data_IF_310538112280
#
_entry.id   IF_310538112280
#
_cell.length_a   1.000
_cell.length_b   1.000
_cell.length_c   1.000
_cell.angle_alpha   90.00
_cell.angle_beta   90.00
_cell.angle_gamma   90.00
#
_symmetry.space_group_name_H-M   'P 1'
#
loop_
_entity.id
_entity.type
_entity.pdbx_description
1 polymer ?
#
# COMPACT_ATOMS: atom_id res chain seq x y z
N UNK A 1 6.11 34.22 -15.94
CA UNK A 1 4.62 34.97 -15.60
C UNK A 1 4.04 33.84 -15.51
N UNK A 2 3.45 33.66 -14.40
CA UNK A 2 2.70 31.65 -14.29
C UNK A 2 1.31 31.93 -14.97
N UNK A 3 0.80 30.98 -15.00
CA UNK A 3 0.16 29.37 -14.57
C UNK A 3 0.15 28.37 -15.18
N UNK A 4 0.13 27.20 -14.42
CA UNK A 4 -0.39 26.04 -14.96
C UNK A 4 -0.99 25.75 -13.83
N UNK A 5 -2.51 25.68 -14.08
CA UNK A 5 -3.62 25.21 -13.12
C UNK A 5 -3.97 23.62 -13.55
N UNK A 6 -3.95 22.74 -12.50
CA UNK A 6 -3.87 21.92 -12.16
C UNK A 6 -5.59 21.12 -12.14
N UNK A 7 -6.33 21.46 -12.74
CA UNK A 7 -8.08 20.73 -12.65
C UNK A 7 -8.25 19.82 -12.97
N UNK A 8 -8.87 18.56 -12.35
CA UNK A 8 -8.97 17.46 -13.29
C UNK A 8 -8.66 16.55 -13.32
N UNK A 9 -7.60 15.58 -12.92
CA UNK A 9 -7.50 14.09 -12.91
C UNK A 9 -6.99 13.74 -11.77
N UNK A 10 -8.05 12.58 -11.42
CA UNK A 10 -8.40 11.76 -11.26
C UNK A 10 -8.24 10.94 -12.06
N UNK A 11 -6.93 10.23 -12.18
CA UNK A 11 -6.78 9.31 -13.03
C UNK A 11 -7.87 7.83 -13.43
N UNK A 12 -7.84 7.55 -14.32
CA UNK A 12 -9.23 6.39 -14.93
C UNK A 12 -8.16 5.03 -14.05
N UNK A 13 -6.94 4.96 -13.94
CA UNK A 13 -6.09 4.13 -13.00
C UNK A 13 -6.83 3.94 -11.94
N UNK A 14 -7.23 5.15 -11.24
CA UNK A 14 -8.12 5.08 -9.67
C UNK A 14 -9.53 4.32 -9.68
N UNK A 15 -9.73 4.76 -10.83
CA UNK A 15 -11.28 3.64 -10.79
C UNK A 15 -11.03 2.57 -11.27
N UNK A 16 -10.49 2.28 -12.36
CA UNK A 16 -10.01 0.65 -12.60
C UNK A 16 -9.80 -0.28 -11.30
N UNK A 17 -8.95 0.42 -10.43
CA UNK A 17 -8.64 -0.44 -9.10
C UNK A 17 -9.86 -0.19 -8.27
N UNK A 18 -11.02 0.48 -8.51
CA UNK A 18 -12.05 0.51 -7.34
C UNK A 18 -12.91 -0.47 -8.01
N UNK A 19 -12.97 -0.52 -9.57
CA UNK A 19 -14.39 -1.65 -10.16
C UNK A 19 -13.78 -3.00 -10.22
N UNK A 20 -14.05 -4.12 -8.83
CA UNK A 20 -14.51 -5.78 -9.09
C UNK A 20 -14.90 -6.16 -10.09
N UNK A 21 -13.63 -6.21 -11.00
CA UNK A 21 -12.87 -7.06 -11.18
C UNK A 21 -11.07 -7.88 -10.36
N UNK A 22 -11.42 -9.18 -10.27
CA UNK A 22 -9.85 -9.56 -10.03
C UNK A 22 -10.13 -9.71 -8.43
N UNK A 23 -10.32 -11.35 -8.19
CA UNK A 23 -9.97 -11.85 -6.66
C UNK A 23 -8.62 -11.83 -6.43
N UNK A 24 -8.07 -10.42 -5.90
CA UNK A 24 -6.56 -10.52 -5.47
C UNK A 24 -6.75 -9.43 -4.03
N UNK A 25 -7.92 -9.35 -3.75
CA UNK A 25 -8.33 -8.72 -2.46
C UNK A 25 -8.61 -9.82 -1.81
N UNK A 26 -8.26 -9.98 -0.39
CA UNK A 26 -8.66 -10.69 0.72
C UNK A 26 -9.75 -10.02 1.60
N UNK A 27 -10.70 -10.38 2.13
CA UNK A 27 -11.78 -9.63 2.83
C UNK A 27 -11.81 -10.55 4.31
N UNK A 28 -11.52 -9.82 5.22
CA UNK A 28 -12.04 -10.10 6.76
C UNK A 28 -13.09 -10.70 6.74
N UNK A 29 -13.43 -11.86 7.76
CA UNK A 29 -14.27 -12.05 7.93
C UNK A 29 -15.56 -10.71 8.65
N UNK A 30 -14.82 -9.92 8.64
CA UNK A 30 -15.86 -8.73 10.06
C UNK A 30 -16.01 -7.29 8.79
N UNK A 31 -15.38 -7.25 7.51
CA UNK A 31 -15.79 -6.64 6.57
C UNK A 31 -17.11 -6.22 6.09
N UNK A 32 -17.65 -5.30 5.70
CA UNK A 32 -19.08 -4.86 5.25
C UNK A 32 -18.95 -4.22 3.72
N UNK A 33 -19.61 -4.55 2.61
CA UNK A 33 -19.25 -4.06 1.51
C UNK A 33 -18.91 -2.76 1.35
N UNK A 34 -17.81 -2.20 0.26
CA UNK A 34 -17.87 -0.87 0.08
C UNK A 34 -16.25 -0.44 -0.67
N UNK A 35 -16.15 0.10 -1.35
CA UNK A 35 -14.69 0.33 -2.71
C UNK A 35 -13.51 1.29 -1.47
N UNK A 36 -14.07 1.09 -0.19
CA UNK A 36 -12.71 1.59 0.34
C UNK A 36 -12.85 1.33 1.88
N UNK A 37 -12.01 1.16 2.66
CA UNK A 37 -12.05 0.85 3.85
C UNK A 37 -12.30 2.22 4.69
N UNK A 38 -13.42 2.63 5.69
CA UNK A 38 -13.15 3.70 5.81
C UNK A 38 -12.83 4.29 7.51
N UNK A 39 -12.96 3.09 8.06
CA UNK A 39 -12.58 3.09 9.53
C UNK A 39 -11.30 3.36 9.37
N UNK A 40 -11.03 4.70 10.37
CA UNK A 40 -9.55 4.99 10.49
C UNK A 40 -8.44 3.75 11.34
N UNK A 41 -9.46 2.69 12.00
CA UNK A 41 -8.57 1.90 13.11
C UNK A 41 -8.02 0.75 12.25
N UNK A 42 -8.32 0.54 10.32
CA UNK A 42 -7.92 0.06 9.96
C UNK A 42 -6.54 0.59 8.87
N UNK A 43 -5.86 1.59 9.34
CA UNK A 43 -5.48 2.78 8.89
C UNK A 43 -3.52 2.02 9.47
N UNK A 44 -2.67 1.98 8.71
CA UNK A 44 -1.40 2.07 9.21
C UNK A 44 -1.17 3.78 10.11
N UNK A 45 -1.01 3.15 11.72
CA UNK A 45 -0.68 4.25 12.33
C UNK A 45 0.90 4.37 13.17
N UNK A 46 1.35 5.29 13.28
CA UNK A 46 2.34 4.95 14.40
C UNK A 46 2.11 5.77 15.66
N UNK A 47 2.70 6.38 16.35
CA UNK A 47 2.33 7.11 17.70
C UNK A 47 3.04 8.44 17.66
N UNK A 48 3.35 8.99 16.49
CA UNK A 48 3.97 10.36 16.38
C UNK A 48 3.17 11.03 14.69
N UNK A 49 2.50 10.65 14.28
CA UNK A 49 1.26 11.29 13.05
C UNK A 49 2.12 10.79 11.45
N UNK A 50 2.99 9.80 11.43
CA UNK A 50 3.86 9.69 10.33
C UNK A 50 3.13 8.07 10.00
N UNK A 51 2.38 7.91 8.91
CA UNK A 51 2.58 6.12 8.14
C UNK A 51 3.67 5.58 8.11
N UNK A 52 4.07 4.91 9.26
CA UNK A 52 5.20 3.77 9.27
C UNK A 52 4.82 2.26 8.82
N UNK A 53 5.18 1.72 7.86
CA UNK A 53 4.83 0.85 7.13
C UNK A 53 5.82 -0.55 7.35
N UNK A 54 5.48 -1.04 8.30
CA UNK A 54 6.43 -2.40 8.27
C UNK A 54 6.78 -3.37 7.26
N UNK A 55 7.75 -3.52 6.92
CA UNK A 55 7.53 -4.64 5.82
C UNK A 55 8.71 -5.92 6.25
N UNK A 56 8.94 -7.06 5.51
CA UNK A 56 9.35 -8.04 5.77
C UNK A 56 9.26 -8.77 4.08
N UNK A 57 10.60 -9.26 3.35
CA UNK A 57 10.67 -9.90 2.18
C UNK A 57 11.00 -11.10 2.47
N UNK A 58 10.01 -12.18 2.16
CA UNK A 58 10.00 -13.81 2.82
C UNK A 58 11.47 -14.04 1.40
N UNK A 59 12.17 -15.08 1.59
CA UNK A 59 13.74 -15.56 1.31
C UNK A 59 12.81 -16.46 -0.49
N UNK A 60 11.71 -16.61 -0.53
CA UNK A 60 11.03 -17.24 -1.64
C UNK A 60 10.84 -16.21 -2.55
N UNK A 61 10.91 -14.65 -2.37
CA UNK A 61 10.90 -13.80 -3.78
C UNK A 61 11.81 -13.00 -3.58
N UNK A 62 13.07 -13.50 -2.99
CA UNK A 62 14.33 -12.37 -2.43
C UNK A 62 14.60 -11.82 -4.51
N UNK A 63 14.15 -12.65 -5.39
CA UNK A 63 15.04 -12.39 -6.69
C UNK A 63 13.92 -10.76 -7.00
N UNK A 64 12.60 -10.97 -6.75
CA UNK A 64 12.11 -9.81 -6.64
C UNK A 64 12.47 -8.35 -5.84
N UNK A 65 12.96 -8.73 -5.02
CA UNK A 65 13.76 -7.25 -3.98
C UNK A 65 13.88 -6.16 -4.92
N UNK A 66 14.89 -6.11 -6.17
CA UNK A 66 15.43 -4.82 -6.84
C UNK A 66 13.77 -4.25 -7.19
N UNK A 67 13.12 -4.92 -7.55
CA UNK A 67 11.68 -4.50 -7.90
C UNK A 67 10.66 -4.05 -7.04
N UNK A 68 10.61 -4.81 -5.70
CA UNK A 68 10.14 -4.34 -4.64
C UNK A 68 10.45 -2.78 -4.01
N UNK A 69 11.79 -2.88 -3.89
CA UNK A 69 12.81 -1.63 -3.71
C UNK A 69 12.48 -0.26 -4.43
N UNK A 70 12.37 -0.83 -6.00
CA UNK A 70 11.93 0.73 -6.51
C UNK A 70 10.37 1.14 -6.48
N UNK A 71 9.68 0.18 -5.60
CA UNK A 71 8.56 0.76 -5.69
C UNK A 71 8.16 1.38 -4.82
N UNK A 72 8.84 0.90 -3.66
CA UNK A 72 8.85 1.10 -2.18
C UNK A 72 9.56 3.09 -2.42
N UNK A 73 10.64 3.14 -3.32
CA UNK A 73 10.91 4.18 -3.39
C UNK A 73 10.45 5.35 -4.61
N UNK A 74 9.35 5.15 -4.83
CA UNK A 74 8.19 6.06 -5.36
C UNK A 74 7.34 6.24 -4.24
N UNK A 75 6.73 5.32 -3.66
CA UNK A 75 6.28 6.27 -2.29
C UNK A 75 6.76 7.01 -1.51
N UNK A 76 7.95 6.84 -1.10
CA UNK A 76 8.60 7.51 -0.33
C UNK A 76 8.97 9.04 -1.15
N UNK A 77 9.15 8.96 -2.54
CA UNK A 77 9.32 10.07 -3.45
C UNK A 77 7.88 10.98 -3.61
N UNK A 78 7.20 10.69 -3.40
CA UNK A 78 5.86 10.92 -4.10
C UNK A 78 4.50 11.31 -2.60
N UNK A 79 4.93 10.84 -1.35
CA UNK A 79 3.88 10.28 -0.33
C UNK A 79 4.79 10.50 0.85
N UNK A 80 3.90 10.90 1.76
CA UNK A 80 4.36 10.83 3.18
C UNK A 80 4.74 9.33 3.67
N UNK A 81 3.96 8.09 2.90
CA UNK A 81 4.04 7.04 3.33
C UNK A 81 5.84 6.66 3.78
N UNK A 82 6.09 5.94 4.78
CA UNK A 82 7.54 5.80 5.12
C UNK A 82 7.70 4.03 5.53
N UNK A 83 7.61 3.56 4.37
CA UNK A 83 8.03 2.03 4.57
C UNK A 83 9.22 1.27 4.65
N UNK A 84 9.86 0.95 6.05
CA UNK A 84 10.84 0.44 6.93
C UNK A 84 10.87 -1.13 7.09
N UNK A 85 12.20 -1.78 6.72
CA UNK A 85 12.44 -3.09 6.82
C UNK A 85 11.81 -3.52 8.21
N UNK A 86 11.70 -4.30 8.53
CA UNK A 86 10.81 -4.73 10.10
C UNK A 86 11.98 -5.78 10.66
N UNK A 87 11.97 -5.11 12.27
CA UNK A 87 12.52 -5.37 13.43
C UNK A 87 11.72 -6.57 14.33
N UNK A 88 11.07 -5.73 15.07
CA UNK A 88 9.96 -5.87 16.18
C UNK A 88 8.47 -5.91 15.98
N UNK A 89 8.22 -5.30 14.63
CA UNK A 89 6.67 -5.15 14.92
C UNK A 89 6.10 -6.04 14.62
N UNK A 90 4.75 -5.79 15.73
CA UNK A 90 3.39 -6.81 15.62
C UNK A 90 2.51 -6.69 14.32
N UNK A 91 2.54 -5.87 13.70
CA UNK A 91 1.64 -5.60 12.61
C UNK A 91 2.63 -4.97 10.95
N UNK A 92 2.83 -5.91 10.70
CA UNK A 92 3.70 -5.11 9.29
C UNK A 92 2.98 -6.15 7.76
N UNK A 93 3.40 -5.77 6.48
CA UNK A 93 3.48 -6.47 5.08
C UNK A 93 4.29 -7.64 5.19
N UNK A 94 3.74 -9.05 5.41
CA UNK A 94 4.56 -10.11 5.19
C UNK A 94 4.44 -10.55 3.44
N UNK A 95 5.69 -9.91 2.27
CA UNK A 95 5.49 -10.41 0.78
C UNK A 95 5.95 -11.66 0.97
N UNK A 96 5.25 -12.63 0.20
CA UNK A 96 5.95 -13.92 0.20
C UNK A 96 5.15 -14.73 -1.51
N UNK A 97 5.59 -15.63 -1.68
CA UNK A 97 4.98 -16.26 -2.82
C UNK A 97 4.00 -17.31 -2.47
N UNK A 98 2.52 -17.16 -2.65
CA UNK A 98 1.35 -17.87 -2.47
C UNK A 98 1.47 -19.37 -3.49
N UNK A 99 1.00 -20.20 -2.63
CA UNK A 99 0.76 -21.45 -3.20
C UNK A 99 0.20 -21.43 -4.78
N UNK A 100 -1.29 -20.39 -4.74
CA UNK A 100 -1.95 -20.74 -5.61
C UNK A 100 -2.85 -21.86 -4.81
#
# INVERSE_FOLDING_TARGET
>A
MSFLKVSHFFTAIAMKALHNEHGDMRFSPEYRHGAGIKDEKFRWRNKVGEPEIPYYINPSIQQLTPLIEKAIEQYHKLTCLCFVKRTNHSDYVYMFKDSG
#
